data_IF_713581520014
#
_entry.id   IF_713581520014
#
_cell.length_a   1.000
_cell.length_b   1.000
_cell.length_c   1.000
_cell.angle_alpha   90.00
_cell.angle_beta   90.00
_cell.angle_gamma   90.00
#
_symmetry.space_group_name_H-M   'P 1'
#
loop_
_entity.id
_entity.type
_entity.pdbx_description
1 polymer ?
#
# COMPACT_ATOMS: atom_id res chain seq x y z
N UNK A 1 13.18 17.60 6.73
CA UNK A 1 12.65 16.27 5.96
C UNK A 1 11.74 15.97 7.17
N UNK A 2 10.41 15.69 6.99
CA UNK A 2 9.36 14.96 7.51
C UNK A 2 9.92 13.61 7.72
N UNK A 3 9.79 13.15 9.17
CA UNK A 3 10.81 11.52 9.33
C UNK A 3 9.22 10.30 8.91
N UNK A 4 7.98 10.83 9.14
CA UNK A 4 6.79 10.41 8.56
C UNK A 4 5.79 10.92 7.47
N UNK A 5 5.51 10.28 6.59
CA UNK A 5 5.00 11.01 5.83
C UNK A 5 3.38 10.03 5.06
N UNK A 6 2.92 10.33 4.24
CA UNK A 6 2.31 9.69 3.36
C UNK A 6 1.90 10.55 1.50
N UNK A 7 1.98 10.01 0.60
CA UNK A 7 2.00 10.50 -0.86
C UNK A 7 0.90 10.76 -0.85
N UNK A 8 0.10 12.08 -1.30
CA UNK A 8 -0.59 12.73 -1.73
C UNK A 8 -0.97 13.01 -3.04
N UNK A 9 -2.22 12.91 -3.93
CA UNK A 9 -2.55 13.62 -4.91
C UNK A 9 -3.03 14.96 -4.59
N UNK A 10 -2.84 16.32 -4.78
CA UNK A 10 -4.00 17.61 -4.51
C UNK A 10 -4.36 18.10 -5.26
N UNK A 11 -4.71 17.46 -6.58
CA UNK A 11 -5.15 17.69 -8.03
C UNK A 11 -4.90 16.83 -9.00
N UNK A 12 -6.44 16.00 -8.99
CA UNK A 12 -6.16 14.87 -9.61
C UNK A 12 -6.52 14.90 -10.97
N UNK A 13 -5.72 14.83 -12.04
CA UNK A 13 -5.58 14.68 -13.40
C UNK A 13 -3.82 15.53 -13.53
N UNK A 14 -3.34 15.98 -12.46
CA UNK A 14 -2.33 16.43 -12.23
C UNK A 14 -1.08 16.17 -11.49
N UNK A 15 0.19 15.44 -12.11
CA UNK A 15 0.77 14.09 -11.65
C UNK A 15 1.81 15.50 -10.83
N UNK A 16 2.27 16.51 -11.16
CA UNK A 16 2.99 17.40 -10.97
C UNK A 16 2.34 17.95 -8.92
N UNK A 17 1.10 17.59 -8.63
CA UNK A 17 0.44 17.92 -7.36
C UNK A 17 0.77 16.78 -6.69
N UNK A 18 1.42 15.72 -6.85
CA UNK A 18 1.96 14.70 -6.25
C UNK A 18 2.72 15.11 -4.98
N UNK A 19 2.42 15.13 -4.00
CA UNK A 19 3.24 15.70 -2.60
C UNK A 19 3.65 14.81 -1.13
N UNK A 20 4.47 14.52 -0.74
CA UNK A 20 4.84 13.74 0.52
C UNK A 20 3.73 14.94 1.79
N UNK A 21 2.83 14.44 2.47
CA UNK A 21 2.45 14.75 3.18
C UNK A 21 2.59 14.28 4.73
N UNK A 22 3.10 14.94 6.05
CA UNK A 22 2.90 14.90 7.30
C UNK A 22 2.02 14.16 7.49
N UNK A 23 2.45 12.62 8.55
CA UNK A 23 1.32 11.93 9.34
C UNK A 23 1.77 11.40 10.83
N UNK A 24 1.11 11.20 11.34
CA UNK A 24 1.20 10.99 12.73
C UNK A 24 1.16 9.18 12.69
N UNK A 25 2.59 8.97 13.25
CA UNK A 25 3.03 7.67 13.31
C UNK A 25 2.57 7.07 14.76
N UNK A 26 2.28 7.66 15.31
CA UNK A 26 1.78 6.71 16.19
C UNK A 26 0.82 6.10 16.56
N UNK A 27 -0.33 6.12 15.31
CA UNK A 27 -1.40 5.69 14.93
C UNK A 27 -1.32 4.40 14.07
N UNK A 28 -0.20 4.49 13.95
CA UNK A 28 0.41 3.06 12.87
C UNK A 28 0.68 1.64 13.34
N UNK A 29 0.80 0.93 12.78
CA UNK A 29 1.09 -0.12 13.18
C UNK A 29 2.46 -1.00 12.51
N UNK A 30 2.65 -0.46 11.20
CA UNK A 30 3.72 -0.92 10.48
C UNK A 30 4.54 0.14 10.07
N UNK A 31 5.89 0.02 10.06
CA UNK A 31 7.19 0.72 9.32
C UNK A 31 7.21 0.43 8.15
N UNK A 32 6.79 0.63 6.79
CA UNK A 32 6.88 0.27 5.58
C UNK A 32 8.19 0.77 5.26
N UNK A 33 8.13 -0.90 4.56
CA UNK A 33 9.95 -0.58 3.87
C UNK A 33 9.64 -0.36 2.21
N UNK A 34 8.74 -1.22 1.98
CA UNK A 34 8.37 -0.61 0.34
C UNK A 34 6.38 -0.38 0.57
N UNK A 35 6.52 -0.45 -0.59
CA UNK A 35 5.02 -0.12 -1.10
C UNK A 35 4.86 0.31 -2.71
N UNK A 36 3.89 -0.35 -3.49
CA UNK A 36 3.76 -1.01 -5.02
C UNK A 36 2.80 0.50 -5.23
N UNK A 37 3.36 0.26 -6.79
CA UNK A 37 2.03 1.28 -7.29
C UNK A 37 1.30 0.30 -7.95
N UNK A 38 0.32 0.02 -7.83
CA UNK A 38 -0.85 -0.08 -8.71
C UNK A 38 -2.04 0.21 -10.15
N UNK A 39 -2.57 -0.35 -10.80
CA UNK A 39 -3.36 0.47 -11.80
C UNK A 39 -3.96 1.32 -10.86
N UNK A 40 -4.85 1.15 -10.17
CA UNK A 40 -5.59 2.24 -9.10
C UNK A 40 -5.11 3.45 -8.99
N UNK A 41 -3.49 3.11 -8.79
CA UNK A 41 -3.03 4.80 -7.97
C UNK A 41 -2.82 5.55 -9.26
N UNK A 42 -2.34 4.70 -10.00
CA UNK A 42 -2.17 5.57 -11.81
C UNK A 42 -3.23 6.54 -11.84
N UNK A 43 -4.47 5.57 -12.41
CA UNK A 43 -6.16 6.43 -12.52
C UNK A 43 -6.48 6.88 -11.93
N UNK A 44 -6.34 7.08 -10.45
CA UNK A 44 -6.69 8.04 -9.64
C UNK A 44 -5.79 9.55 -9.39
N UNK A 45 -4.61 9.13 -9.55
CA UNK A 45 -3.47 10.28 -9.69
C UNK A 45 -3.48 11.33 -10.95
N UNK A 46 -3.79 10.42 -12.02
CA UNK A 46 -4.39 11.14 -13.34
C UNK A 46 -5.83 11.45 -13.54
N UNK A 47 -6.75 11.52 -12.64
CA UNK A 47 -7.88 12.11 -12.62
C UNK A 47 -8.50 11.41 -13.52
N UNK A 48 -8.17 9.97 -13.91
CA UNK A 48 -9.28 8.87 -14.69
C UNK A 48 -10.15 8.14 -13.88
N UNK A 49 -10.03 8.25 -12.21
CA UNK A 49 -10.72 7.19 -11.90
C UNK A 49 -11.17 8.41 -10.85
N UNK A 50 -12.64 8.35 -10.62
CA UNK A 50 -13.24 9.50 -9.78
C UNK A 50 -13.80 7.98 -8.32
N UNK A 51 -13.45 8.74 -7.24
CA UNK A 51 -14.04 7.56 -5.96
C UNK A 51 -14.23 8.22 -5.13
N UNK A 52 -14.77 8.50 -4.02
CA UNK A 52 -14.85 8.96 -2.47
C UNK A 52 -13.33 9.06 -1.96
N UNK A 53 -12.89 8.08 -2.18
CA UNK A 53 -11.66 7.46 -1.58
C UNK A 53 -10.31 7.76 -1.86
N UNK A 54 -9.40 8.84 -1.98
CA UNK A 54 -8.61 9.01 -3.25
C UNK A 54 -7.51 8.84 -2.48
N UNK A 55 -6.99 7.89 -1.62
CA UNK A 55 -6.12 7.68 -0.86
C UNK A 55 -4.96 6.94 -2.50
N UNK A 56 -3.37 6.88 -2.01
CA UNK A 56 -2.57 6.01 -2.83
C UNK A 56 -2.17 5.59 -2.28
N UNK A 57 -1.99 3.89 -2.43
CA UNK A 57 -1.66 2.79 -2.49
C UNK A 57 -2.75 1.85 -1.86
N UNK A 58 -2.57 0.12 -1.72
CA UNK A 58 -3.37 -0.76 -1.58
C UNK A 58 -1.73 -1.47 -0.73
N UNK A 59 -0.81 -1.71 -1.26
CA UNK A 59 -0.14 -2.55 -0.73
C UNK A 59 1.34 -2.85 -0.12
N UNK A 60 1.74 -3.50 0.95
CA UNK A 60 3.05 -2.79 1.36
C UNK A 60 3.85 -3.98 2.11
N UNK A 61 5.17 -3.64 1.84
CA UNK A 61 5.89 -4.67 3.15
C UNK A 61 6.81 -3.79 3.83
N UNK A 62 6.98 -3.99 4.94
CA UNK A 62 7.96 -3.98 5.99
C UNK A 62 8.02 -4.28 7.42
N UNK A 63 7.61 -3.94 8.68
CA UNK A 63 7.97 -4.31 10.48
C UNK A 63 6.73 -3.84 11.04
N UNK A 64 6.11 -4.42 11.26
CA UNK A 64 5.35 -4.72 12.71
C UNK A 64 6.12 -4.15 13.67
N UNK A 65 5.50 -3.45 14.02
CA UNK A 65 6.55 -2.30 15.30
C UNK A 65 5.75 -3.18 16.97
N UNK A 66 5.20 -3.35 17.09
CA UNK A 66 4.80 -4.60 18.25
C UNK A 66 5.78 -5.42 18.57
N UNK A 67 5.37 -6.49 17.42
CA UNK A 67 6.75 -7.88 17.38
C UNK A 67 7.89 -7.72 16.69
N UNK A 68 8.60 -6.83 16.02
CA UNK A 68 9.35 -6.01 15.00
C UNK A 68 9.53 -7.44 14.08
N UNK A 69 8.38 -7.98 13.22
CA UNK A 69 8.39 -9.05 12.77
C UNK A 69 8.19 -8.43 11.29
N UNK A 70 8.63 -8.98 10.16
CA UNK A 70 8.86 -8.63 8.42
C UNK A 70 7.24 -9.44 8.31
N UNK A 71 6.66 -8.15 7.89
CA UNK A 71 5.09 -8.40 7.32
C UNK A 71 4.75 -7.40 6.16
N UNK A 72 3.84 -8.64 5.31
CA UNK A 72 3.29 -8.10 4.25
C UNK A 72 1.98 -8.32 4.03
N UNK A 73 1.28 -7.01 3.34
CA UNK A 73 -0.33 -7.34 3.49
C UNK A 73 -0.65 -5.64 2.45
N UNK A 74 -1.89 -5.44 2.76
CA UNK A 74 -2.82 -4.80 2.31
C UNK A 74 -3.52 -3.55 3.01
N UNK A 75 -3.22 -2.51 2.83
CA UNK A 75 -3.38 -0.71 3.90
C UNK A 75 -4.14 -0.08 2.86
N UNK A 76 -4.99 1.22 3.12
CA UNK A 76 -4.98 1.77 2.65
C UNK A 76 -4.00 3.10 3.01
N UNK A 77 -3.84 3.97 1.44
CA UNK A 77 -2.64 4.79 2.14
C UNK A 77 -1.22 4.19 2.53
N UNK A 78 -1.03 3.26 1.51
CA UNK A 78 0.33 2.62 2.02
C UNK A 78 1.48 3.03 1.62
N UNK A 79 1.34 4.30 0.21
CA UNK A 79 2.28 4.29 -0.28
C UNK A 79 2.58 5.76 0.95
N UNK A 80 3.01 5.28 1.94
CA UNK A 80 4.23 5.85 3.21
C UNK A 80 5.24 5.11 3.82
N UNK A 81 5.60 6.54 4.48
CA UNK A 81 6.22 5.75 5.91
C UNK A 81 5.78 4.41 7.18
N UNK A 82 4.49 4.93 7.39
CA UNK A 82 3.79 4.57 8.33
C UNK A 82 2.68 3.68 7.68
N UNK A 83 1.92 3.01 7.86
CA UNK A 83 0.91 2.78 7.75
C UNK A 83 -0.09 1.07 9.00
N UNK A 84 -1.12 1.10 8.45
CA UNK A 84 -2.07 0.27 9.49
C UNK A 84 -2.82 -0.53 8.85
N UNK A 85 -2.37 -1.87 8.30
CA UNK A 85 -3.27 -2.85 7.97
C UNK A 85 -4.44 -3.34 7.82
N UNK A 86 -4.80 -3.74 6.91
CA UNK A 86 -6.44 -4.47 6.66
C UNK A 86 -6.25 -5.43 7.24
N UNK A 87 -5.07 -6.05 6.75
CA UNK A 87 -4.75 -7.71 6.84
C UNK A 87 -3.20 -7.66 6.57
N UNK A 88 -2.46 -8.35 7.34
CA UNK A 88 -0.98 -8.56 6.74
C UNK A 88 -0.46 -10.31 7.16
N UNK A 89 0.54 -10.49 6.88
CA UNK A 89 1.01 -12.03 6.66
C UNK A 89 2.45 -11.69 7.34
N UNK A 90 3.25 -12.94 8.11
CA UNK A 90 4.65 -12.65 8.15
C UNK A 90 5.25 -13.11 6.86
N UNK A 91 6.29 -12.41 6.52
CA UNK A 91 7.61 -12.34 5.19
C UNK A 91 8.01 -13.65 5.52
N UNK A 92 8.34 -14.90 4.36
CA UNK A 92 8.50 -16.49 4.18
C UNK A 92 10.33 -15.48 4.40
N UNK A 93 10.76 -16.56 5.15
CA UNK A 93 12.62 -15.99 5.27
C UNK A 93 13.38 -16.10 3.55
N UNK A 94 12.64 -16.67 2.81
CA UNK A 94 13.28 -16.82 1.32
C UNK A 94 12.88 -15.54 0.33
N UNK A 95 11.96 -14.73 1.03
CA UNK A 95 11.56 -13.48 0.72
C UNK A 95 12.29 -12.16 1.38
N UNK A 96 12.89 -11.33 0.06
CA UNK A 96 12.97 -9.85 0.25
C UNK A 96 11.75 -8.98 0.95
N UNK A 97 12.32 -7.96 1.40
CA UNK A 97 10.77 -6.89 1.84
C UNK A 97 10.63 -6.50 0.12
N UNK A 98 11.11 -6.07 -0.67
CA UNK A 98 11.06 -5.72 -2.48
C UNK A 98 9.87 -7.00 -2.81
N UNK A 99 10.27 -8.07 -2.81
CA UNK A 99 9.44 -8.86 -3.47
C UNK A 99 8.27 -9.35 -2.72
N UNK A 100 8.48 -8.99 -1.12
CA UNK A 100 6.98 -9.32 -0.75
C UNK A 100 5.70 -8.32 -1.36
N UNK A 101 6.25 -6.77 -1.30
CA UNK A 101 5.28 -6.06 -1.27
C UNK A 101 4.88 -6.56 -2.96
N UNK A 102 5.05 -7.15 -3.64
CA UNK A 102 4.48 -7.71 -5.34
C UNK A 102 3.51 -8.79 -5.21
N UNK A 103 3.46 -9.55 -3.70
CA UNK A 103 2.39 -10.31 -3.90
C UNK A 103 0.97 -10.11 -3.25
N UNK A 104 0.87 -8.64 -2.36
CA UNK A 104 -0.42 -9.04 -1.64
C UNK A 104 -1.84 -8.81 -2.73
N UNK A 105 -1.89 -7.49 -3.85
CA UNK A 105 -3.01 -7.58 -4.06
C UNK A 105 -2.75 -7.95 -5.77
N UNK A 106 -1.61 -8.55 -6.66
CA UNK A 106 -1.79 -9.37 -7.53
C UNK A 106 -2.39 -10.87 -7.32
N UNK A 107 -1.94 -11.27 -6.34
CA UNK A 107 -2.19 -12.49 -5.88
C UNK A 107 -3.93 -12.64 -4.96
N UNK A 108 -4.17 -11.44 -4.73
CA UNK A 108 -5.32 -11.60 -4.09
C UNK A 108 -6.84 -11.59 -5.28
N UNK A 109 -5.98 -10.55 -6.47
CA UNK A 109 -7.06 -10.38 -7.64
C UNK A 109 -6.92 -11.46 -8.04
N UNK A 110 -6.19 -12.40 -8.71
CA UNK A 110 -6.00 -13.66 -9.88
C UNK A 110 -6.85 -14.53 -8.28
N UNK A 111 -6.67 -15.06 -6.95
CA UNK A 111 -7.66 -15.86 -6.49
C UNK A 111 -8.74 -15.46 -6.44
N UNK A 112 -9.27 -14.21 -6.26
CA UNK A 112 -10.66 -13.94 -6.01
C UNK A 112 -10.96 -14.04 -7.58
N UNK A 113 -10.43 -13.80 -8.92
CA UNK A 113 -11.08 -13.99 -9.81
C UNK A 113 -11.29 -15.24 -10.51
N UNK A 114 -10.14 -15.81 -10.29
CA UNK A 114 -10.32 -17.27 -10.53
C UNK A 114 -11.15 -18.18 -9.80
N UNK A 115 -10.81 -18.44 -8.50
CA UNK A 115 -11.22 -19.38 -7.44
C UNK A 115 -12.68 -18.96 -7.04
N UNK A 116 -13.01 -17.56 -6.42
CA UNK A 116 -14.34 -17.16 -6.03
C UNK A 116 -15.27 -16.89 -6.66
N UNK A 117 -14.63 -16.77 -8.32
CA UNK A 117 -15.78 -16.01 -8.53
C UNK A 117 -16.04 -17.35 -10.03
N UNK A 118 -15.09 -17.23 -10.40
CA UNK A 118 -14.75 -18.65 -11.66
C UNK A 118 -15.19 -19.93 -11.54
N UNK A 119 -14.88 -20.12 -10.42
CA UNK A 119 -14.77 -21.54 -9.61
C UNK A 119 -13.71 -22.77 -10.16
N UNK A 120 -12.79 -22.08 -10.89
CA UNK A 120 -12.06 -22.49 -11.46
C UNK A 120 -11.22 -23.84 -10.61
#
# INVERSE_FOLDING_TARGET
MTSHASLEVTQPGNLGSLEWKAIDPTVHKVKVRFASVNFRNVMRASGRLKEADTSLGLEFSGVEMSSNRRVFGVAKRSLSTHCTPMYSFPIPDDLTDEEAATIPIPYLTVYFALFEKARL
#
